data_IF_187721613126
#
_entry.id   IF_187721613126
#
_cell.length_a   1.000
_cell.length_b   1.000
_cell.length_c   1.000
_cell.angle_alpha   90.00
_cell.angle_beta   90.00
_cell.angle_gamma   90.00
#
_symmetry.space_group_name_H-M   'P 1'
#
loop_
_entity.id
_entity.type
_entity.pdbx_description
1 polymer ?
#
# COMPACT_ATOMS: atom_id res chain seq x y z
N UNK A 1 -1.64 14.12 22.81
CA UNK A 1 -1.31 13.96 21.33
C UNK A 1 -0.35 14.91 21.09
N UNK A 2 0.68 14.83 20.31
CA UNK A 2 1.52 16.15 20.20
C UNK A 2 0.75 16.93 19.14
N UNK A 3 1.45 18.46 18.74
CA UNK A 3 0.28 19.16 17.97
C UNK A 3 1.44 19.20 16.62
N UNK A 4 1.22 19.02 15.64
CA UNK A 4 1.00 19.16 14.04
C UNK A 4 1.96 20.64 14.38
N UNK A 5 3.01 20.89 13.81
CA UNK A 5 3.61 22.18 13.76
C UNK A 5 2.94 23.02 12.46
N UNK A 6 2.71 24.26 12.27
CA UNK A 6 2.52 24.90 11.23
C UNK A 6 2.31 24.25 9.79
N UNK A 7 1.54 24.09 8.36
CA UNK A 7 1.36 23.43 7.68
C UNK A 7 2.44 23.58 6.22
N UNK A 8 2.76 24.70 6.88
CA UNK A 8 3.55 25.36 5.21
C UNK A 8 4.90 25.35 5.83
N UNK A 9 5.16 25.61 7.37
CA UNK A 9 7.01 25.92 8.18
C UNK A 9 7.14 23.99 7.68
N UNK A 10 9.13 23.59 7.64
CA UNK A 10 9.42 22.25 7.22
C UNK A 10 9.04 21.73 8.47
N UNK A 11 9.39 21.61 9.40
CA UNK A 11 8.78 20.53 10.40
C UNK A 11 7.20 20.02 9.88
N UNK A 12 6.45 21.26 9.34
CA UNK A 12 4.84 20.63 9.74
C UNK A 12 4.87 20.00 7.99
N UNK A 13 5.49 20.38 7.44
CA UNK A 13 5.78 20.00 6.03
C UNK A 13 6.08 18.37 5.93
N UNK A 14 7.63 17.96 6.92
CA UNK A 14 7.89 16.75 7.51
C UNK A 14 6.56 15.99 8.14
N UNK A 15 6.36 16.32 9.16
CA UNK A 15 5.42 15.87 9.93
C UNK A 15 3.84 15.55 8.96
N UNK A 16 3.49 15.77 8.15
CA UNK A 16 2.39 15.40 7.14
C UNK A 16 2.90 15.07 5.99
N UNK A 17 4.54 14.30 5.88
CA UNK A 17 5.39 13.70 5.06
C UNK A 17 5.58 14.30 3.48
N UNK A 18 5.32 15.90 3.56
CA UNK A 18 5.41 16.55 2.29
C UNK A 18 6.40 16.16 1.51
N UNK A 19 6.45 15.96 -0.09
CA UNK A 19 7.94 15.86 -0.99
C UNK A 19 8.18 17.58 -0.76
N UNK A 20 7.67 18.55 -0.55
CA UNK A 20 7.92 19.26 -0.28
C UNK A 20 9.31 19.44 1.35
N UNK A 21 8.68 19.06 2.06
CA UNK A 21 9.65 19.18 3.02
C UNK A 21 10.82 18.23 2.99
N UNK A 22 10.45 17.08 2.43
CA UNK A 22 11.58 16.53 1.85
C UNK A 22 13.09 17.03 0.76
N UNK A 23 12.60 17.64 0.30
CA UNK A 23 13.50 18.55 -1.05
C UNK A 23 14.10 19.40 0.45
N UNK A 24 13.37 20.54 0.86
CA UNK A 24 13.69 21.75 1.57
C UNK A 24 15.26 21.24 2.73
N UNK A 25 13.87 19.90 3.56
CA UNK A 25 14.86 19.30 4.40
C UNK A 25 16.74 19.01 4.26
N UNK A 26 17.06 19.09 2.80
CA UNK A 26 18.16 17.94 2.64
C UNK A 26 19.11 19.33 2.32
N UNK A 27 18.66 20.45 2.30
CA UNK A 27 19.63 21.97 2.57
C UNK A 27 19.64 22.34 3.81
N UNK A 28 19.03 21.75 4.76
CA UNK A 28 18.52 22.73 6.39
C UNK A 28 19.73 22.10 7.52
N UNK A 29 20.55 23.07 8.06
CA UNK A 29 21.00 22.72 9.20
C UNK A 29 21.26 21.80 9.93
N UNK A 30 19.56 21.92 10.13
CA UNK A 30 18.71 21.22 10.95
C UNK A 30 18.20 19.93 10.97
N UNK A 31 17.88 19.27 9.59
CA UNK A 31 17.79 17.92 9.20
C UNK A 31 17.81 17.16 9.77
N UNK A 32 19.07 16.47 10.85
CA UNK A 32 19.10 15.35 11.24
C UNK A 32 17.93 15.23 12.49
N UNK A 33 18.19 16.41 13.23
CA UNK A 33 17.28 16.90 14.25
C UNK A 33 15.49 16.86 13.99
N UNK A 34 15.41 17.75 12.70
CA UNK A 34 13.86 17.66 12.38
C UNK A 34 13.17 16.33 11.50
N UNK A 35 14.09 15.51 11.10
CA UNK A 35 13.84 14.19 10.77
C UNK A 35 13.55 13.11 12.12
N UNK A 36 14.34 13.32 12.75
CA UNK A 36 14.64 12.30 14.24
C UNK A 36 13.53 12.82 15.00
N UNK A 37 12.78 14.04 14.91
CA UNK A 37 11.92 14.36 15.93
C UNK A 37 10.44 13.65 14.75
N UNK A 38 10.68 13.83 13.77
CA UNK A 38 9.79 12.77 13.14
C UNK A 38 9.58 11.29 13.19
N UNK A 39 10.70 10.94 13.46
CA UNK A 39 11.11 9.59 13.80
C UNK A 39 10.44 8.50 14.85
N UNK A 40 10.42 9.95 16.07
CA UNK A 40 10.02 9.49 17.41
C UNK A 40 8.45 9.48 17.94
N UNK A 41 7.70 10.13 16.59
CA UNK A 41 6.37 10.14 16.79
C UNK A 41 5.82 9.57 15.66
N UNK A 42 4.38 8.88 15.89
CA UNK A 42 3.33 8.54 14.78
C UNK A 42 2.36 10.13 14.18
N UNK A 43 3.14 10.10 13.40
CA UNK A 43 2.42 12.09 12.55
C UNK A 43 1.73 11.03 11.63
N UNK A 44 1.14 10.45 11.19
CA UNK A 44 0.08 9.98 10.78
C UNK A 44 -1.38 10.58 11.04
N UNK A 45 -1.85 10.60 10.44
CA UNK A 45 -3.59 10.90 10.29
C UNK A 45 -4.40 9.53 10.52
N UNK A 46 -4.40 9.07 9.69
CA UNK A 46 -4.88 7.33 9.49
C UNK A 46 -3.67 6.47 9.09
N UNK A 47 -3.52 5.71 10.18
CA UNK A 47 -2.60 4.81 10.27
C UNK A 47 -2.54 3.41 8.83
N UNK A 48 -3.75 3.66 8.41
CA UNK A 48 -3.91 2.26 7.68
C UNK A 48 -3.78 2.47 6.08
N UNK A 49 -3.58 4.00 5.96
CA UNK A 49 -3.05 4.97 4.61
C UNK A 49 -2.05 6.00 4.10
N UNK A 50 -1.86 5.79 5.30
CA UNK A 50 -0.25 7.13 5.31
C UNK A 50 0.61 6.50 5.96
N UNK A 51 1.52 6.03 4.50
CA UNK A 51 2.65 5.33 4.32
C UNK A 51 3.97 5.97 5.01
N UNK A 52 3.80 6.67 6.13
CA UNK A 52 4.40 7.74 7.15
C UNK A 52 6.33 6.85 7.03
N UNK A 53 6.15 5.39 7.44
CA UNK A 53 7.17 5.14 7.51
C UNK A 53 7.78 5.06 6.83
N UNK A 54 7.89 4.93 5.31
CA UNK A 54 8.51 5.19 3.98
C UNK A 54 9.28 6.26 3.67
N UNK A 55 8.03 7.30 4.03
CA UNK A 55 8.47 8.56 3.87
C UNK A 55 10.01 8.61 4.86
N UNK A 56 9.91 8.40 5.96
CA UNK A 56 10.97 8.56 6.57
C UNK A 56 12.01 7.66 6.74
N UNK A 57 11.91 6.15 6.57
CA UNK A 57 12.81 5.62 5.94
C UNK A 57 13.91 6.09 4.94
N UNK A 58 12.72 6.27 4.01
CA UNK A 58 14.02 7.59 2.65
C UNK A 58 14.44 8.82 3.11
N UNK A 59 14.01 9.69 3.79
CA UNK A 59 14.82 10.70 4.14
C UNK A 59 16.00 10.14 5.39
N UNK A 60 15.95 9.22 6.22
CA UNK A 60 16.83 8.72 6.84
C UNK A 60 18.55 8.27 5.99
N UNK A 61 17.71 7.44 5.09
CA UNK A 61 18.39 6.86 3.74
C UNK A 61 19.28 8.05 3.22
N UNK A 62 18.52 8.61 2.58
CA UNK A 62 18.88 9.87 1.56
C UNK A 62 20.04 11.56 2.01
N UNK A 63 19.46 10.91 3.17
CA UNK A 63 20.11 12.04 4.34
C UNK A 63 21.57 11.77 4.97
N UNK A 64 21.70 10.34 5.18
CA UNK A 64 22.42 9.29 5.69
C UNK A 64 22.89 9.39 6.94
N UNK A 65 21.42 9.69 7.25
CA UNK A 65 21.18 10.02 9.14
C UNK A 65 21.34 8.42 9.75
N UNK A 66 22.14 8.34 10.66
CA UNK A 66 22.32 7.24 11.32
C UNK A 66 20.72 5.89 12.26
N UNK A 67 20.60 5.09 12.18
CA UNK A 67 20.01 4.06 12.17
C UNK A 67 19.69 3.95 13.33
N UNK A 68 20.88 3.62 14.39
CA UNK A 68 21.33 3.45 15.62
C UNK A 68 20.24 3.89 16.47
N UNK A 69 20.01 5.10 16.51
CA UNK A 69 19.21 6.04 17.52
C UNK A 69 17.72 5.42 17.33
N UNK A 70 17.54 4.86 16.13
CA UNK A 70 16.05 4.26 16.08
C UNK A 70 15.83 3.08 16.37
N UNK A 71 17.06 2.29 16.99
CA UNK A 71 16.78 0.95 17.07
C UNK A 71 16.88 0.85 18.92
N UNK A 72 17.72 1.96 19.14
CA UNK A 72 17.25 2.70 20.73
C UNK A 72 15.82 3.30 21.13
N UNK A 73 15.14 3.75 20.57
CA UNK A 73 14.13 3.78 20.59
C UNK A 73 12.68 2.88 20.73
N UNK A 74 13.46 1.96 19.58
CA UNK A 74 12.82 0.77 19.78
C UNK A 74 12.64 -0.01 20.86
N UNK A 75 13.83 -0.30 21.36
CA UNK A 75 13.76 -0.92 23.00
C UNK A 75 13.36 0.15 24.17
N UNK A 76 13.27 1.07 23.72
CA UNK A 76 12.95 1.96 25.22
C UNK A 76 11.82 2.15 25.26
N UNK A 77 10.59 2.22 23.89
CA UNK A 77 9.58 2.55 23.94
C UNK A 77 9.03 1.81 24.96
N UNK A 78 7.74 2.05 25.88
CA UNK A 78 7.01 1.04 27.05
C UNK A 78 6.11 0.58 25.53
N UNK A 79 5.57 -0.25 26.41
CA UNK A 79 4.97 -1.64 25.42
C UNK A 79 3.27 -0.91 25.20
N UNK A 80 2.49 0.17 25.46
CA UNK A 80 1.68 1.01 25.56
C UNK A 80 1.94 2.00 24.60
N UNK A 81 3.07 2.39 24.12
CA UNK A 81 3.38 3.37 23.16
C UNK A 81 2.65 4.07 22.37
N UNK A 82 1.25 3.00 21.97
CA UNK A 82 0.66 3.18 20.87
C UNK A 82 1.36 3.00 19.52
N UNK A 83 0.94 4.09 18.39
CA UNK A 83 1.73 3.44 17.15
C UNK A 83 3.36 3.98 16.62
N UNK A 84 3.58 4.29 17.60
CA UNK A 84 4.68 4.77 18.06
C UNK A 84 5.91 3.56 17.08
N UNK A 85 6.00 2.87 17.97
CA UNK A 85 6.65 1.42 17.82
C UNK A 85 6.80 0.84 16.28
N UNK A 86 5.58 1.07 15.54
CA UNK A 86 5.19 0.52 14.47
C UNK A 86 5.90 1.45 13.19
N UNK A 87 6.30 2.76 13.67
CA UNK A 87 6.72 3.20 12.78
C UNK A 87 8.06 3.43 12.92
N UNK A 88 9.04 3.25 14.19
CA UNK A 88 10.04 2.97 14.30
C UNK A 88 10.78 1.28 13.68
N UNK A 89 9.68 0.44 13.87
CA UNK A 89 10.03 -1.01 13.41
C UNK A 89 10.08 -0.90 12.14
N UNK A 90 9.10 -0.05 11.22
CA UNK A 90 8.59 0.03 10.11
C UNK A 90 10.27 0.84 8.96
N UNK A 91 10.37 1.57 9.79
CA UNK A 91 11.35 2.43 9.69
C UNK A 91 12.90 1.48 9.05
N UNK A 92 12.63 0.71 10.23
CA UNK A 92 14.27 -0.27 10.52
C UNK A 92 14.10 -1.02 9.65
N UNK A 93 12.57 -1.98 9.51
CA UNK A 93 12.94 -3.32 8.64
C UNK A 93 13.11 -2.42 7.14
N UNK A 94 12.42 -1.54 6.91
CA UNK A 94 12.59 -1.10 5.44
C UNK A 94 14.44 -0.90 4.92
N UNK A 95 15.06 0.22 6.19
CA UNK A 95 16.33 -0.11 6.05
C UNK A 95 17.10 -0.98 5.83
N UNK A 96 16.67 -1.78 6.68
CA UNK A 96 17.13 -3.32 6.90
C UNK A 96 17.36 -4.10 5.17
N UNK A 97 16.05 -3.99 4.80
CA UNK A 97 15.78 -4.51 3.42
C UNK A 97 16.80 -3.76 2.33
N UNK A 98 17.03 -2.50 2.38
CA UNK A 98 18.47 -1.75 1.67
C UNK A 98 19.78 -2.24 1.70
N UNK A 99 19.54 -2.71 2.69
CA UNK A 99 21.25 -3.08 3.39
C UNK A 99 21.92 -2.39 4.52
N UNK A 100 20.89 -1.64 5.23
CA UNK A 100 21.65 -1.01 6.13
C UNK A 100 21.82 -2.06 7.44
N UNK A 101 22.96 -2.34 7.80
CA UNK A 101 23.34 -3.53 8.72
C UNK A 101 23.11 -2.80 10.23
N UNK A 102 23.11 -1.42 10.06
CA UNK A 102 23.07 -1.12 11.85
C UNK A 102 21.30 -0.96 11.82
N UNK A 103 20.48 -0.82 10.63
CA UNK A 103 18.91 -0.84 11.17
C UNK A 103 18.35 -2.99 11.36
N UNK A 104 19.51 -3.42 10.42
CA UNK A 104 19.45 -4.92 10.18
C UNK A 104 19.74 -5.33 11.55
N UNK A 105 21.00 -5.03 12.01
CA UNK A 105 21.39 -5.64 13.28
C UNK A 105 20.14 -5.18 14.84
N UNK A 106 19.54 -3.64 14.28
CA UNK A 106 18.71 -3.02 15.66
C UNK A 106 17.12 -4.16 15.17
N UNK A 107 16.67 -4.83 14.12
CA UNK A 107 15.72 -5.23 14.04
C UNK A 107 15.96 -7.03 14.35
N UNK A 108 17.04 -7.55 14.16
CA UNK A 108 16.87 -8.62 14.21
C UNK A 108 17.27 -8.68 16.07
N UNK A 109 17.83 -7.90 16.80
CA UNK A 109 18.05 -7.54 18.52
C UNK A 109 16.81 -7.55 18.81
N UNK A 110 16.01 -6.57 18.40
CA UNK A 110 14.59 -6.62 18.86
C UNK A 110 13.92 -8.05 18.55
N UNK A 111 13.43 -8.40 17.42
CA UNK A 111 13.04 -9.85 17.37
C UNK A 111 13.61 -10.75 18.02
N UNK A 112 14.96 -10.92 18.49
CA UNK A 112 15.44 -11.68 19.45
C UNK A 112 15.12 -11.66 20.92
N UNK A 113 14.69 -10.53 21.14
CA UNK A 113 14.64 -10.11 22.74
C UNK A 113 13.64 -8.91 22.66
N UNK A 114 12.97 -8.54 21.53
CA UNK A 114 11.99 -7.37 22.45
C UNK A 114 10.20 -8.01 22.82
N UNK A 115 10.06 -6.94 23.64
CA UNK A 115 8.65 -7.05 24.27
C UNK A 115 7.33 -7.82 23.51
N UNK A 116 7.74 -6.86 22.08
CA UNK A 116 6.96 -6.78 20.79
C UNK A 116 7.41 -8.02 19.42
N UNK A 117 7.91 -8.68 19.87
CA UNK A 117 8.62 -9.53 18.78
C UNK A 117 8.08 -9.80 17.92
N UNK A 118 6.70 -10.32 18.21
CA UNK A 118 6.00 -11.09 17.23
C UNK A 118 5.24 -9.90 16.54
N UNK A 119 5.45 -8.63 16.71
CA UNK A 119 4.97 -7.30 15.67
C UNK A 119 5.74 -6.76 14.71
N UNK A 120 7.36 -6.63 15.64
CA UNK A 120 8.02 -6.20 14.85
C UNK A 120 8.76 -7.56 13.39
N UNK A 121 8.66 -9.05 13.76
CA UNK A 121 8.95 -10.17 12.86
C UNK A 121 7.49 -10.18 11.94
N UNK A 122 6.13 -9.68 12.28
CA UNK A 122 5.22 -9.50 11.28
C UNK A 122 5.04 -8.64 10.28
N UNK A 123 5.88 -7.25 10.81
CA UNK A 123 6.09 -6.03 10.23
C UNK A 123 7.32 -6.75 8.81
N UNK A 124 8.28 -6.93 9.03
CA UNK A 124 9.15 -7.52 8.44
C UNK A 124 8.80 -8.41 7.09
N UNK A 125 7.79 -9.54 7.72
CA UNK A 125 7.64 -10.62 6.76
C UNK A 125 6.35 -9.90 5.95
N UNK A 126 6.10 -9.08 6.55
CA UNK A 126 4.94 -8.08 5.11
C UNK A 126 5.94 -7.11 4.22
N UNK A 127 7.14 -6.87 4.82
CA UNK A 127 7.46 -6.37 3.60
C UNK A 127 8.89 -6.43 2.54
N UNK A 128 9.36 -7.52 3.61
CA UNK A 128 10.38 -9.17 3.10
C UNK A 128 10.01 -9.70 1.97
N UNK A 129 11.02 -10.51 1.27
CA UNK A 129 10.56 -11.26 0.45
C UNK A 129 10.61 -12.67 0.87
N UNK A 130 10.34 -13.57 0.96
CA UNK A 130 10.21 -14.94 1.85
C UNK A 130 10.98 -15.43 1.88
N UNK A 131 12.43 -15.36 1.01
CA UNK A 131 13.27 -15.92 1.87
C UNK A 131 14.69 -15.66 2.35
N UNK A 132 14.40 -13.95 2.67
CA UNK A 132 15.08 -13.25 3.59
C UNK A 132 14.33 -13.49 4.88
N UNK A 133 12.80 -13.37 5.49
CA UNK A 133 12.66 -13.44 6.43
C UNK A 133 12.51 -14.88 7.25
N UNK A 134 12.26 -15.77 6.43
CA UNK A 134 12.54 -17.35 6.81
C UNK A 134 13.81 -17.55 7.80
N UNK A 135 14.92 -16.53 7.71
CA UNK A 135 15.87 -17.04 8.72
C UNK A 135 15.38 -16.66 9.83
N UNK A 136 13.88 -15.99 10.45
CA UNK A 136 13.39 -15.98 12.00
C UNK A 136 13.10 -16.96 12.18
N UNK A 137 12.72 -17.91 11.46
CA UNK A 137 12.58 -19.19 12.02
C UNK A 137 12.67 -19.99 13.55
N UNK A 138 13.93 -19.91 13.27
CA UNK A 138 14.62 -20.69 14.75
C UNK A 138 14.43 -19.68 15.99
N UNK A 139 14.67 -18.57 15.76
CA UNK A 139 14.74 -17.21 16.71
C UNK A 139 13.09 -17.04 17.06
N UNK A 140 12.22 -17.21 16.48
CA UNK A 140 10.86 -17.01 16.36
C UNK A 140 10.07 -18.23 17.11
N UNK A 141 10.62 -19.55 16.44
CA UNK A 141 10.10 -20.68 17.25
C UNK A 141 10.86 -20.79 18.60
N UNK A 142 11.49 -20.88 18.80
CA UNK A 142 12.38 -20.86 19.77
C UNK A 142 11.56 -19.96 21.42
N UNK A 143 11.05 -18.51 20.51
CA UNK A 143 10.56 -17.74 21.50
C UNK A 143 8.78 -17.84 21.87
N UNK A 144 7.97 -19.07 21.23
CA UNK A 144 7.10 -19.23 21.42
C UNK A 144 6.63 -19.88 22.71
N UNK A 145 5.62 -19.19 23.73
CA UNK A 145 5.02 -19.50 24.37
C UNK A 145 3.80 -19.78 24.25
N UNK A 146 2.65 -20.43 25.36
CA UNK A 146 0.98 -20.43 25.34
C UNK A 146 0.72 -19.26 25.06
N UNK A 147 1.23 -18.67 25.39
CA UNK A 147 0.44 -16.90 25.62
C UNK A 147 0.42 -16.36 24.61
N UNK A 148 1.57 -16.46 24.01
CA UNK A 148 2.03 -15.65 22.09
C UNK A 148 0.70 -16.72 21.38
N UNK A 149 1.34 -18.20 21.34
CA UNK A 149 0.79 -18.84 20.43
C UNK A 149 -1.22 -18.40 20.37
N UNK A 150 -1.64 -18.02 21.47
CA UNK A 150 -2.95 -17.78 21.63
C UNK A 150 -3.28 -17.11 21.12
N UNK A 151 -2.17 -16.02 20.95
CA UNK A 151 -2.67 -14.49 20.48
C UNK A 151 -2.38 -14.43 18.64
N UNK A 152 -1.42 -15.86 18.62
CA UNK A 152 -0.90 -15.44 16.32
C UNK A 152 -2.56 -15.71 15.44
N UNK A 153 -2.42 -15.41 14.61
CA UNK A 153 -3.78 -15.37 13.51
C UNK A 153 -2.96 -16.95 12.75
N UNK A 154 -3.73 -17.75 12.86
CA UNK A 154 -3.24 -19.08 12.05
C UNK A 154 -3.01 -19.15 10.64
N UNK A 155 -3.91 -18.44 9.93
CA UNK A 155 -3.75 -18.14 8.44
C UNK A 155 -2.75 -16.89 7.68
N UNK A 156 -2.43 -16.33 8.67
CA UNK A 156 -1.26 -14.81 8.72
C UNK A 156 0.17 -15.72 8.03
N UNK A 157 1.22 -15.12 7.66
CA UNK A 157 2.36 -15.12 7.57
C UNK A 157 3.07 -14.59 8.64
N UNK A 158 4.02 -14.80 9.09
CA UNK A 158 5.17 -15.69 8.83
C UNK A 158 4.30 -17.54 9.34
N UNK A 159 3.36 -17.48 10.07
CA UNK A 159 3.25 -18.69 11.08
C UNK A 159 2.56 -20.34 10.31
N UNK A 160 1.41 -19.91 9.29
CA UNK A 160 1.00 -20.48 8.77
C UNK A 160 2.64 -21.65 7.70
N UNK A 161 2.79 -20.48 7.18
CA UNK A 161 4.31 -21.02 6.69
C UNK A 161 5.36 -22.26 7.90
N UNK A 162 5.20 -22.06 9.01
CA UNK A 162 6.07 -22.82 10.17
C UNK A 162 5.35 -23.85 10.25
N UNK A 163 3.55 -23.71 10.57
CA UNK A 163 2.82 -24.46 11.26
C UNK A 163 3.59 -26.10 11.04
N UNK A 164 4.39 -26.38 10.07
CA UNK A 164 4.69 -28.04 10.05
C UNK A 164 6.38 -27.99 10.46
N UNK A 165 7.20 -26.92 10.99
CA UNK A 165 7.85 -26.74 11.62
C UNK A 165 8.14 -26.85 13.37
N UNK A 166 6.74 -26.71 13.66
CA UNK A 166 6.37 -26.74 15.29
C UNK A 166 5.52 -27.10 15.67
N UNK A 167 5.33 -28.12 16.51
CA UNK A 167 3.80 -29.34 16.92
C UNK A 167 3.04 -27.92 17.64
N UNK A 168 3.38 -27.05 18.33
CA UNK A 168 2.49 -26.60 19.01
C UNK A 168 2.29 -25.48 18.53
N UNK A 169 2.43 -24.71 17.04
CA UNK A 169 1.60 -23.90 16.06
C UNK A 169 0.38 -25.01 15.78
N UNK A 170 1.26 -26.27 15.29
CA UNK A 170 0.17 -27.38 14.29
C UNK A 170 -1.05 -27.82 15.13
N UNK A 171 -0.75 -27.96 16.69
CA UNK A 171 -1.90 -28.06 17.38
C UNK A 171 -2.73 -27.05 17.95
N UNK A 172 -2.25 -25.73 18.35
CA UNK A 172 -3.18 -24.63 17.94
C UNK A 172 -3.75 -24.19 17.13
N UNK A 173 -3.02 -24.79 15.58
CA UNK A 173 -4.15 -24.19 14.40
C UNK A 173 -5.57 -25.04 14.54
N UNK A 174 -4.83 -26.23 14.56
CA UNK A 174 -6.24 -27.13 14.24
C UNK A 174 -7.15 -27.13 15.37
N UNK A 175 -6.41 -26.82 16.71
CA UNK A 175 -8.22 -26.54 17.48
C UNK A 175 -8.76 -25.09 16.95
N UNK A 176 -7.97 -24.27 16.00
CA UNK A 176 -8.70 -23.32 16.06
C UNK A 176 -9.35 -23.12 15.37
N UNK A 177 -8.48 -24.13 13.94
CA UNK A 177 -9.82 -24.34 12.54
C UNK A 177 -10.76 -26.00 13.06
N UNK A 178 -10.46 -26.45 13.83
CA UNK A 178 -12.17 -26.76 14.61
C UNK A 178 -13.06 -26.11 15.11
N UNK A 179 -12.51 -24.90 15.62
CA UNK A 179 -13.55 -24.03 16.35
C UNK A 179 -13.77 -23.34 15.51
N UNK A 180 -13.02 -22.63 14.04
CA UNK A 180 -13.90 -22.08 12.91
C UNK A 180 -15.02 -23.17 12.48
N UNK A 181 -14.82 -24.22 12.48
CA UNK A 181 -15.79 -24.96 11.77
C UNK A 181 -17.09 -25.70 12.06
N UNK A 182 -16.87 -24.70 13.31
CA UNK A 182 -18.56 -25.05 14.07
C UNK A 182 -18.66 -23.63 14.10
N UNK A 183 -18.38 -22.52 14.08
CA UNK A 183 -18.73 -21.72 13.73
C UNK A 183 -19.76 -21.14 12.52
N UNK A 184 -19.17 -21.80 11.36
CA UNK A 184 -19.53 -22.33 10.26
C UNK A 184 -20.56 -22.89 10.05
N UNK A 185 -20.38 -24.18 10.91
CA UNK A 185 -21.19 -25.12 10.55
C UNK A 185 -22.84 -24.98 11.17
N UNK A 186 -23.48 -23.38 10.93
CA UNK A 186 -24.84 -23.83 11.22
C UNK A 186 -25.47 -23.14 9.99
N UNK A 187 -24.92 -23.61 9.08
CA UNK A 187 -25.76 -23.30 7.62
C UNK A 187 -25.46 -23.99 6.72
N UNK A 188 -24.22 -23.73 6.35
CA UNK A 188 -23.53 -24.34 4.73
C UNK A 188 -22.53 -25.37 4.72
N UNK A 189 -23.28 -26.32 5.12
CA UNK A 189 -22.07 -27.74 4.64
C UNK A 189 -21.08 -28.14 3.45
N UNK A 190 -19.72 -28.00 3.74
CA UNK A 190 -18.34 -28.42 3.56
C UNK A 190 -18.85 -29.39 2.09
N UNK A 191 -18.51 -28.16 0.67
CA UNK A 191 -18.78 -28.94 -0.54
C UNK A 191 -19.30 -28.25 -1.56
N UNK A 192 -20.40 -27.37 -1.05
CA UNK A 192 -21.25 -26.65 -1.80
C UNK A 192 -20.59 -26.01 -3.36
N UNK A 193 -20.86 -26.37 -4.29
CA UNK A 193 -20.40 -25.88 -5.55
C UNK A 193 -20.37 -24.38 -5.64
N UNK A 194 -19.97 -23.56 -6.41
CA UNK A 194 -20.00 -22.45 -6.51
C UNK A 194 -21.16 -22.06 -7.07
N UNK A 195 -22.27 -22.55 -7.99
CA UNK A 195 -23.78 -22.68 -8.71
C UNK A 195 -24.46 -22.05 -7.28
N UNK A 196 -24.17 -23.16 -5.98
CA UNK A 196 -25.25 -23.66 -4.75
C UNK A 196 -24.81 -22.07 -3.79
N UNK A 197 -23.62 -22.27 -3.64
CA UNK A 197 -22.98 -20.38 -3.17
C UNK A 197 -23.92 -19.31 -3.68
N UNK A 198 -23.77 -19.51 -5.05
CA UNK A 198 -24.28 -17.96 -5.79
C UNK A 198 -25.90 -18.25 -5.28
N UNK A 199 -26.67 -18.98 -5.71
CA UNK A 199 -28.00 -19.15 -5.54
C UNK A 199 -28.34 -18.72 -3.63
N UNK A 200 -27.68 -19.29 -2.82
CA UNK A 200 -27.94 -18.78 -1.44
C UNK A 200 -27.82 -17.34 -1.30
N UNK A 201 -26.49 -16.67 -2.14
CA UNK A 201 -26.29 -15.17 -2.32
C UNK A 201 -27.77 -14.35 -2.76
N UNK A 202 -28.78 -15.05 -3.90
CA UNK A 202 -29.30 -14.70 -4.61
C UNK A 202 -31.30 -15.02 -3.55
N UNK A 203 -31.13 -15.63 -2.97
CA UNK A 203 -32.40 -16.28 -2.13
C UNK A 203 -32.15 -14.89 -1.11
N UNK A 204 -33.44 -14.45 -1.01
CA UNK A 204 -33.84 -13.20 -0.24
C UNK A 204 -33.85 -13.19 1.02
N UNK A 205 -34.84 -14.29 1.42
CA UNK A 205 -35.31 -15.19 2.40
C UNK A 205 -33.87 -16.08 3.03
N UNK A 206 -32.78 -16.03 2.67
CA UNK A 206 -31.63 -16.59 3.37
C UNK A 206 -30.90 -15.84 4.38
N UNK A 207 -30.93 -16.18 5.55
CA UNK A 207 -30.43 -15.79 6.74
C UNK A 207 -28.50 -14.78 6.11
N UNK A 208 -29.15 -13.62 7.08
CA UNK A 208 -27.72 -13.02 6.82
C UNK A 208 -26.19 -13.50 7.06
N UNK A 209 -25.92 -14.14 8.19
CA UNK A 209 -24.75 -15.64 8.38
C UNK A 209 -24.71 -16.26 7.17
N UNK A 210 -25.22 -16.65 6.61
CA UNK A 210 -25.44 -17.68 5.50
C UNK A 210 -25.57 -16.66 4.61
N UNK A 211 -25.50 -15.89 4.02
CA UNK A 211 -25.14 -14.92 2.92
C UNK A 211 -23.40 -14.73 3.34
N UNK A 212 -22.63 -14.52 4.30
CA UNK A 212 -21.59 -13.89 5.02
C UNK A 212 -20.60 -15.17 4.73
N UNK A 213 -20.92 -16.29 5.18
CA UNK A 213 -20.24 -17.47 4.88
C UNK A 213 -20.40 -17.99 3.63
N UNK A 214 -21.36 -17.98 2.35
CA UNK A 214 -21.44 -17.71 1.47
C UNK A 214 -19.98 -16.79 0.42
N UNK A 215 -20.12 -15.57 0.88
CA UNK A 215 -19.38 -14.51 0.19
C UNK A 215 -17.88 -15.35 0.70
N UNK A 216 -17.72 -15.20 2.17
CA UNK A 216 -16.56 -15.82 2.87
C UNK A 216 -15.74 -16.76 1.79
N UNK A 217 -16.66 -17.97 1.41
CA UNK A 217 -16.19 -19.07 0.72
C UNK A 217 -15.98 -18.56 -0.67
N UNK A 218 -17.22 -17.88 -1.25
CA UNK A 218 -16.49 -17.75 -2.73
C UNK A 218 -15.31 -17.13 -2.83
N UNK A 219 -14.50 -16.19 -1.92
CA UNK A 219 -13.27 -15.55 -1.80
C UNK A 219 -12.33 -16.16 -1.76
N UNK A 220 -12.33 -17.72 -1.07
CA UNK A 220 -11.20 -18.90 -1.20
C UNK A 220 -11.52 -19.40 -2.52
N UNK A 221 -12.77 -19.60 -3.07
CA UNK A 221 -12.19 -20.14 -4.45
C UNK A 221 -12.20 -19.83 -5.19
N UNK A 222 -11.67 -18.44 -5.47
CA UNK A 222 -11.87 -17.51 -6.66
C UNK A 222 -13.49 -17.16 -6.82
N UNK A 223 -13.44 -15.82 -6.67
CA UNK A 223 -14.85 -15.66 -6.78
C UNK A 223 -15.26 -14.99 -8.30
N UNK A 224 -16.58 -16.02 -8.84
CA UNK A 224 -17.18 -15.94 -10.12
C UNK A 224 -17.52 -14.71 -10.41
N UNK A 225 -17.63 -14.25 -11.91
CA UNK A 225 -18.24 -13.14 -12.82
C UNK A 225 -19.18 -12.39 -11.76
N UNK A 226 -20.49 -13.79 -12.18
CA UNK A 226 -21.97 -13.57 -11.77
C UNK A 226 -22.06 -13.22 -10.51
N UNK A 227 -21.51 -13.20 -9.61
CA UNK A 227 -21.32 -12.32 -7.91
C UNK A 227 -21.16 -10.82 -8.21
N UNK A 228 -20.37 -10.48 -9.71
CA UNK A 228 -20.89 -8.86 -10.00
C UNK A 228 -22.05 -8.27 -9.62
N UNK A 229 -23.15 -9.29 -10.58
CA UNK A 229 -24.52 -9.22 -10.80
C UNK A 229 -25.22 -9.08 -9.45
N UNK A 230 -24.75 -9.52 -7.84
CA UNK A 230 -25.06 -9.21 -7.06
C UNK A 230 -24.85 -7.91 -5.86
N UNK A 231 -23.69 -7.69 -6.62
CA UNK A 231 -22.81 -6.59 -5.85
C UNK A 231 -23.78 -5.59 -5.27
N UNK A 232 -24.53 -5.02 -5.60
CA UNK A 232 -25.46 -4.08 -5.58
C UNK A 232 -26.39 -4.34 -4.46
N UNK A 233 -27.07 -5.69 -4.01
CA UNK A 233 -27.87 -6.30 -3.42
C UNK A 233 -27.07 -6.90 -2.23
N UNK A 234 -25.95 -6.87 -2.03
CA UNK A 234 -24.76 -7.48 -1.11
C UNK A 234 -24.12 -6.15 -0.18
N UNK A 235 -24.01 -4.89 -0.90
CA UNK A 235 -23.80 -4.01 0.23
C UNK A 235 -23.74 -4.45 1.78
N UNK A 236 -24.98 -4.40 1.90
CA UNK A 236 -25.48 -4.37 3.34
C UNK A 236 -23.81 -5.42 4.43
N UNK A 237 -24.05 -6.85 3.63
CA UNK A 237 -23.50 -8.09 3.90
C UNK A 237 -21.78 -7.81 3.99
N UNK A 238 -21.86 -7.04 3.07
CA UNK A 238 -20.24 -6.81 2.72
C UNK A 238 -19.66 -5.55 3.73
N UNK A 239 -20.71 -4.55 4.14
CA UNK A 239 -20.12 -3.51 5.07
C UNK A 239 -20.17 -4.41 6.13
N UNK A 240 -20.48 -5.72 6.68
CA UNK A 240 -20.67 -6.41 8.02
C UNK A 240 -19.38 -7.55 7.86
N UNK A 241 -19.02 -8.19 6.51
CA UNK A 241 -17.77 -8.57 6.92
C UNK A 241 -16.83 -7.51 6.86
N UNK A 242 -16.79 -6.36 6.57
CA UNK A 242 -15.80 -5.44 7.11
C UNK A 242 -15.68 -5.36 8.71
N UNK A 243 -16.73 -5.02 9.42
CA UNK A 243 -17.12 -5.17 10.58
C UNK A 243 -16.77 -6.18 11.60
N UNK A 244 -17.33 -7.16 11.36
CA UNK A 244 -17.07 -8.57 11.77
C UNK A 244 -15.47 -8.59 11.79
N UNK A 245 -14.39 -8.36 11.26
CA UNK A 245 -13.19 -8.56 11.23
C UNK A 245 -12.34 -7.08 12.71
N UNK A 246 -13.51 -6.22 12.50
CA UNK A 246 -13.54 -4.85 14.00
C UNK A 246 -13.67 -5.52 14.92
N UNK A 247 -14.62 -6.33 15.05
CA UNK A 247 -15.46 -6.81 16.44
C UNK A 247 -15.93 -7.99 16.90
N UNK A 248 -14.48 -8.87 17.21
CA UNK A 248 -14.93 -9.90 18.24
C UNK A 248 -14.35 -9.12 19.78
N UNK A 249 -15.58 -9.30 20.33
CA UNK A 249 -14.98 -8.55 21.58
C UNK A 249 -14.69 -9.83 22.54
N UNK A 250 -14.52 -10.90 22.14
CA UNK A 250 -13.54 -12.09 22.83
C UNK A 250 -11.96 -12.16 22.76
N UNK A 251 -11.53 -11.15 21.54
CA UNK A 251 -9.60 -11.15 21.07
C UNK A 251 -9.73 -9.66 21.50
N UNK A 252 -8.73 -9.56 23.13
CA UNK A 252 -7.70 -8.66 23.35
C UNK A 252 -6.78 -8.17 21.74
N UNK A 253 -7.28 -9.37 20.55
CA UNK A 253 -6.07 -8.98 19.53
C UNK A 253 -6.89 -7.83 18.83
N UNK A 254 -5.38 -6.74 18.47
CA UNK A 254 -5.72 -5.50 17.59
C UNK A 254 -5.93 -5.91 16.08
N UNK A 255 -7.30 -4.93 15.60
CA UNK A 255 -7.77 -5.42 14.49
C UNK A 255 -6.48 -5.28 13.34
N UNK A 256 -5.95 -6.64 12.45
CA UNK A 256 -4.56 -6.58 11.67
C UNK A 256 -4.93 -5.54 10.81
N UNK A 257 -3.99 -5.23 10.26
CA UNK A 257 -4.16 -4.43 9.17
C UNK A 257 -3.80 -5.44 7.80
N UNK A 258 -5.04 -4.89 7.29
CA UNK A 258 -5.40 -5.51 6.03
C UNK A 258 -5.19 -4.28 4.98
N UNK A 259 -4.34 -3.69 4.36
CA UNK A 259 -4.00 -2.48 3.20
C UNK A 259 -4.85 -3.36 2.28
N UNK A 260 -5.98 -3.95 2.33
CA UNK A 260 -6.62 -4.67 1.22
C UNK A 260 -8.44 -3.84 0.77
N UNK A 261 -8.45 -3.27 2.50
CA UNK A 261 -9.96 -2.57 2.72
C UNK A 261 -10.39 -1.58 1.82
N UNK A 262 -9.21 -0.71 1.10
CA UNK A 262 -9.41 0.28 0.12
C UNK A 262 -9.68 -0.14 -1.62
N UNK A 263 -8.99 -1.24 -1.96
CA UNK A 263 -8.82 -2.09 -2.92
C UNK A 263 -9.84 -2.78 -3.40
N UNK A 264 -10.82 -3.15 -2.77
CA UNK A 264 -12.24 -3.98 -2.96
C UNK A 264 -13.20 -3.25 -4.12
N UNK A 265 -13.49 -2.10 -4.28
CA UNK A 265 -14.32 -1.26 -4.94
C UNK A 265 -14.03 -0.98 -6.37
N UNK A 266 -13.43 -0.84 -6.85
CA UNK A 266 -13.21 -0.37 -8.36
C UNK A 266 -12.12 -1.65 -8.85
N UNK A 267 -12.47 -2.92 -9.18
CA UNK A 267 -11.99 -3.83 -10.31
C UNK A 267 -12.39 -4.27 -11.62
N UNK A 268 -13.51 -3.18 -11.40
CA UNK A 268 -14.61 -3.81 -12.71
C UNK A 268 -14.42 -2.65 -13.96
N UNK A 269 -14.00 -1.25 -14.15
CA UNK A 269 -12.99 -0.08 -14.57
C UNK A 269 -11.76 -0.58 -15.42
N UNK A 270 -10.93 -1.01 -14.54
CA UNK A 270 -9.34 -1.06 -14.83
C UNK A 270 -9.35 -2.63 -14.92
N UNK A 271 -9.21 -3.08 -15.84
CA UNK A 271 -9.35 -4.68 -15.90
C UNK A 271 -8.26 -5.37 -15.22
N UNK A 272 -8.47 -6.08 -14.40
CA UNK A 272 -7.37 -7.00 -13.74
C UNK A 272 -7.61 -8.68 -14.01
N UNK A 273 -6.68 -8.85 -15.48
CA UNK A 273 -6.77 -10.24 -15.67
C UNK A 273 -5.03 -10.28 -15.22
N UNK A 274 -4.09 -11.07 -13.82
CA UNK A 274 -3.02 -11.12 -13.81
C UNK A 274 -2.92 -12.85 -14.77
N UNK A 275 -1.92 -12.68 -15.75
CA UNK A 275 -1.49 -13.07 -16.77
C UNK A 275 -0.68 -12.56 -17.02
N UNK A 276 0.59 -12.95 -17.23
CA UNK A 276 1.34 -12.79 -18.13
C UNK A 276 1.88 -13.11 -19.34
N UNK A 277 1.30 -11.75 -19.92
CA UNK A 277 1.57 -11.69 -21.38
C UNK A 277 2.54 -12.32 -21.97
N UNK A 278 2.82 -13.45 -22.59
CA UNK A 278 3.72 -13.84 -23.48
C UNK A 278 4.51 -12.99 -24.21
N UNK A 279 5.86 -13.21 -24.40
CA UNK A 279 5.64 -11.95 -26.00
C UNK A 279 5.65 -12.78 -27.32
N UNK A 280 4.27 -12.80 -27.94
CA UNK A 280 4.42 -12.79 -29.31
C UNK A 280 5.01 -11.59 -30.22
N UNK A 281 6.15 -11.96 -30.75
CA UNK A 281 6.70 -11.10 -31.89
C UNK A 281 5.79 -11.33 -33.07
N UNK A 282 4.62 -10.53 -33.67
CA UNK A 282 4.54 -10.32 -34.55
C UNK A 282 4.56 -8.80 -35.04
N UNK A 283 5.17 -7.86 -35.59
CA UNK A 283 4.76 -6.39 -35.62
C UNK A 283 4.02 -6.07 -36.99
N UNK A 284 3.12 -5.70 -36.42
CA UNK A 284 1.84 -4.88 -37.13
C UNK A 284 1.33 -3.64 -36.37
N UNK A 285 0.40 -3.25 -37.54
CA UNK A 285 0.48 -1.89 -36.57
C UNK A 285 -0.23 -0.93 -35.39
N UNK A 286 -0.29 -1.48 -34.31
CA UNK A 286 -1.46 -1.11 -32.96
C UNK A 286 -0.80 0.55 -32.39
N UNK A 287 0.23 1.50 -33.38
CA UNK A 287 0.33 2.57 -33.28
C UNK A 287 -0.97 3.66 -32.79
N UNK A 288 -2.03 3.67 -33.54
CA UNK A 288 -3.23 4.56 -33.34
C UNK A 288 -4.29 4.06 -32.44
N UNK A 289 -3.99 2.57 -31.90
CA UNK A 289 -5.19 2.52 -30.65
C UNK A 289 -3.84 2.96 -29.41
N UNK A 290 -2.60 2.86 -29.57
CA UNK A 290 -1.77 3.24 -27.99
C UNK A 290 -2.42 4.76 -27.96
N UNK A 291 -1.86 5.40 -29.25
CA UNK A 291 -2.27 7.05 -28.65
C UNK A 291 -3.20 8.19 -28.30
N UNK A 292 -4.47 7.04 -28.77
CA UNK A 292 -5.61 7.23 -27.81
C UNK A 292 -5.75 7.20 -26.15
N UNK A 293 -4.94 5.96 -26.06
CA UNK A 293 -5.23 5.50 -24.59
C UNK A 293 -4.50 6.42 -23.99
N UNK A 294 -3.15 7.16 -24.09
CA UNK A 294 -2.65 8.39 -23.31
C UNK A 294 -3.40 9.28 -23.42
N UNK A 295 -4.16 9.81 -24.32
CA UNK A 295 -5.28 11.11 -24.06
C UNK A 295 -6.00 10.68 -22.85
N UNK A 296 -6.82 9.12 -23.04
CA UNK A 296 -7.61 9.37 -21.99
C UNK A 296 -7.00 9.45 -20.78
N UNK A 297 -6.15 8.98 -20.08
CA UNK A 297 -5.21 9.37 -18.99
C UNK A 297 -4.44 10.55 -18.43
N UNK A 298 -4.44 11.34 -19.57
CA UNK A 298 -4.15 12.80 -19.69
C UNK A 298 -5.18 13.38 -19.48
N UNK A 299 -6.39 13.38 -19.84
CA UNK A 299 -7.86 14.05 -19.81
C UNK A 299 -8.07 13.21 -18.54
N UNK A 300 -7.82 12.49 -17.93
CA UNK A 300 -8.60 12.01 -16.60
C UNK A 300 -7.86 12.49 -15.31
N UNK A 301 -6.44 12.52 -15.24
CA UNK A 301 -4.94 13.20 -14.79
C UNK A 301 -5.80 14.68 -14.69
N UNK A 302 -5.53 16.02 -15.74
CA UNK A 302 -6.24 16.89 -15.31
C UNK A 302 -7.91 16.79 -15.14
N UNK A 303 -8.81 16.62 -15.10
CA UNK A 303 -10.24 16.21 -14.67
C UNK A 303 -10.09 16.15 -13.35
N UNK A 304 -9.00 15.28 -12.39
CA UNK A 304 -8.92 15.10 -11.01
C UNK A 304 -8.77 16.10 -10.37
N UNK A 305 -7.57 16.78 -10.88
CA UNK A 305 -6.85 17.83 -10.82
C UNK A 305 -7.65 19.11 -10.73
N UNK A 306 -8.63 19.72 -11.70
CA UNK A 306 -9.52 20.82 -11.75
C UNK A 306 -10.77 20.78 -10.73
N UNK A 307 -10.85 19.26 -10.33
CA UNK A 307 -11.41 18.79 -9.29
C UNK A 307 -10.83 19.34 -7.75
N UNK A 308 -9.92 19.37 -7.78
CA UNK A 308 -9.04 19.19 -6.07
C UNK A 308 -9.01 17.81 -5.65
N UNK A 309 -9.47 17.20 -6.26
CA UNK A 309 -9.33 15.50 -6.06
C UNK A 309 -7.82 15.02 -5.76
N UNK A 310 -7.56 14.98 -4.36
CA UNK A 310 -5.87 14.18 -3.91
C UNK A 310 -5.96 12.64 -4.69
N UNK A 311 -7.14 12.25 -4.16
CA UNK A 311 -7.10 10.47 -4.36
C UNK A 311 -7.15 9.68 -5.93
N UNK A 312 -6.46 8.59 -5.87
CA UNK A 312 -6.68 8.10 -7.19
C UNK A 312 -5.56 8.14 -8.13
N UNK A 313 -4.96 9.32 -7.95
CA UNK A 313 -3.61 9.17 -8.64
C UNK A 313 -2.92 8.18 -9.12
N UNK A 314 -2.91 7.20 -7.59
CA UNK A 314 -2.12 6.06 -7.73
C UNK A 314 -2.33 4.93 -9.27
N UNK A 315 -3.80 4.62 -9.15
CA UNK A 315 -4.26 4.25 -10.27
C UNK A 315 -3.62 4.46 -11.36
N UNK A 316 -3.82 6.10 -12.09
CA UNK A 316 -3.73 6.71 -13.11
C UNK A 316 -2.34 6.19 -13.37
N UNK A 317 -1.16 6.14 -12.37
CA UNK A 317 0.06 6.15 -12.54
C UNK A 317 0.53 4.49 -12.90
N UNK A 318 -0.02 3.80 -12.28
CA UNK A 318 0.14 2.46 -12.33
C UNK A 318 -0.43 2.12 -14.08
N UNK A 319 -1.99 2.47 -14.74
CA UNK A 319 -1.85 2.95 -16.29
C UNK A 319 -1.16 3.56 -16.87
N UNK A 320 -0.54 4.67 -16.39
CA UNK A 320 0.60 5.12 -17.24
C UNK A 320 1.98 4.18 -17.59
N UNK A 321 2.55 3.31 -16.55
CA UNK A 321 3.68 2.32 -16.85
C UNK A 321 2.97 1.44 -17.62
N UNK A 322 1.76 1.19 -17.34
CA UNK A 322 1.53 -0.87 -18.05
C UNK A 322 1.13 0.11 -19.26
N UNK A 323 0.93 0.81 -19.76
CA UNK A 323 0.56 1.35 -21.14
C UNK A 323 1.71 1.72 -21.84
N UNK A 324 2.94 2.56 -21.35
CA UNK A 324 4.31 2.08 -21.94
C UNK A 324 4.18 3.41 -22.36
N UNK A 325 4.04 4.33 -21.83
CA UNK A 325 4.08 6.15 -22.47
C UNK A 325 5.94 6.25 -22.14
N UNK A 326 6.53 5.56 -21.59
CA UNK A 326 7.84 5.12 -21.45
C UNK A 326 8.33 5.17 -22.74
N UNK A 327 7.40 4.45 -23.92
CA UNK A 327 8.35 3.99 -24.89
C UNK A 327 8.74 4.76 -25.67
N UNK A 328 8.09 6.52 -25.41
CA UNK A 328 8.53 7.95 -26.08
C UNK A 328 9.01 8.87 -25.59
N UNK A 329 10.30 8.51 -25.09
CA UNK A 329 10.76 9.54 -23.40
C UNK A 329 10.55 11.45 -24.19
N UNK A 330 11.08 11.07 -25.52
CA UNK A 330 11.07 12.59 -26.05
C UNK A 330 9.23 13.24 -26.41
N UNK A 331 8.06 12.79 -26.30
CA UNK A 331 6.80 12.89 -26.71
C UNK A 331 6.41 13.90 -25.63
N UNK A 332 5.56 15.00 -26.16
CA UNK A 332 4.85 16.42 -25.71
C UNK A 332 3.86 15.62 -24.44
N UNK A 333 3.32 14.33 -24.80
CA UNK A 333 2.40 13.78 -23.44
C UNK A 333 3.62 13.16 -22.41
N UNK A 334 4.68 12.83 -22.69
CA UNK A 334 5.39 12.27 -21.78
C UNK A 334 5.79 13.26 -20.71
N UNK A 335 6.59 14.58 -21.47
CA UNK A 335 6.84 15.63 -21.04
C UNK A 335 5.40 16.15 -20.37
N UNK A 336 4.59 16.05 -20.19
CA UNK A 336 3.39 16.55 -19.72
C UNK A 336 3.65 15.81 -18.50
N UNK A 337 3.44 14.68 -18.47
CA UNK A 337 2.98 13.24 -17.37
C UNK A 337 4.31 13.31 -16.92
N UNK A 338 5.38 13.82 -17.11
CA UNK A 338 6.56 14.32 -16.29
C UNK A 338 6.20 15.49 -14.90
N UNK A 339 6.18 16.52 -15.72
CA UNK A 339 5.70 17.53 -14.96
C UNK A 339 4.20 17.71 -13.89
N UNK A 340 3.22 17.11 -14.47
CA UNK A 340 2.52 16.74 -13.12
C UNK A 340 2.60 15.77 -12.18
N UNK A 341 3.38 14.45 -12.42
CA UNK A 341 3.84 13.46 -11.42
C UNK A 341 4.53 14.42 -10.36
N UNK A 342 5.78 15.13 -11.12
CA UNK A 342 6.84 15.92 -10.17
C UNK A 342 5.70 17.11 -9.08
N UNK A 343 4.94 17.70 -10.25
CA UNK A 343 3.84 19.11 -8.52
C UNK A 343 3.04 18.13 -8.07
N UNK A 344 2.66 16.85 -8.52
CA UNK A 344 2.04 15.37 -7.67
C UNK A 344 2.40 15.43 -6.41
N UNK A 345 3.68 14.88 -6.82
CA UNK A 345 4.43 14.18 -5.57
C UNK A 345 4.99 15.15 -4.66
N UNK A 346 5.27 16.41 -5.31
CA UNK A 346 5.41 17.70 -4.31
C UNK A 346 4.19 18.11 -3.61
N UNK A 347 3.05 18.20 -3.59
CA UNK A 347 1.75 18.73 -3.17
C UNK A 347 1.36 17.70 -2.75
N UNK A 348 1.31 16.61 -3.01
CA UNK A 348 0.19 15.38 -2.35
C UNK A 348 0.20 15.51 -0.66
N UNK A 349 -0.73 15.39 0.09
CA UNK A 349 -0.66 15.25 1.18
C UNK A 349 -0.84 13.65 1.47
N UNK A 350 -0.80 12.46 0.29
CA UNK A 350 -0.76 11.26 0.19
C UNK A 350 -0.01 10.59 0.01
N UNK A 351 0.95 10.29 1.35
CA UNK A 351 2.22 9.48 1.01
C UNK A 351 1.96 8.08 0.23
N UNK A 352 0.85 7.43 0.38
CA UNK A 352 0.76 6.18 -0.50
C UNK A 352 1.26 5.95 -1.98
N UNK A 353 0.54 7.61 -2.61
CA UNK A 353 0.65 7.92 -3.70
C UNK A 353 1.53 8.32 -4.24
N UNK A 354 3.08 8.59 -3.59
CA UNK A 354 3.93 8.93 -3.66
C UNK A 354 4.96 8.46 -4.37
N UNK A 355 5.30 6.85 -4.04
CA UNK A 355 5.23 5.85 -4.64
C UNK A 355 5.51 5.35 -6.39
N UNK A 356 4.01 5.69 -6.25
CA UNK A 356 3.09 5.25 -7.52
C UNK A 356 3.71 6.49 -8.61
N UNK A 357 3.47 7.58 -8.05
CA UNK A 357 4.49 8.63 -8.92
C UNK A 357 5.93 8.68 -9.72
N UNK A 358 6.70 8.28 -7.92
CA UNK A 358 8.00 7.55 -8.20
C UNK A 358 8.12 6.78 -9.67
N UNK A 359 7.80 5.54 -9.55
CA UNK A 359 7.52 4.39 -10.10
C UNK A 359 7.47 4.92 -11.68
N UNK A 360 6.45 5.55 -11.37
CA UNK A 360 6.27 6.14 -13.11
C UNK A 360 6.97 7.31 -13.28
N UNK A 361 8.24 8.40 -12.74
CA UNK A 361 8.98 9.05 -13.28
C UNK A 361 9.93 8.12 -13.76
N UNK A 362 10.06 7.22 -12.83
CA UNK A 362 11.27 6.41 -13.40
C UNK A 362 11.18 5.56 -14.72
N UNK A 363 10.06 5.03 -14.94
CA UNK A 363 9.15 4.65 -16.11
C UNK A 363 9.62 5.64 -16.89
N UNK A 364 9.38 6.95 -17.04
CA UNK A 364 9.57 8.22 -18.07
C UNK A 364 10.79 8.15 -18.21
N UNK A 365 11.61 7.78 -17.43
CA UNK A 365 12.87 8.85 -17.41
C UNK A 365 13.66 7.86 -17.73
N UNK A 366 13.58 6.67 -17.53
CA UNK A 366 14.57 5.71 -18.14
C UNK A 366 15.67 5.21 -17.14
N UNK A 367 15.97 3.83 -17.12
CA UNK A 367 16.96 3.64 -15.83
C UNK A 367 18.07 4.24 -15.72
N UNK A 368 18.48 4.68 -16.40
CA UNK A 368 19.87 6.75 -16.61
C UNK A 368 19.64 7.31 -14.83
N UNK A 369 18.66 7.18 -14.91
CA UNK A 369 18.65 8.56 -13.40
C UNK A 369 18.07 8.08 -12.47
N UNK A 370 19.21 7.69 -11.86
CA UNK A 370 19.93 7.86 -10.20
C UNK A 370 21.15 8.16 -10.50
N UNK A 371 21.85 8.85 -9.89
CA UNK A 371 21.69 9.52 -8.31
C UNK A 371 20.60 10.96 -7.88
N UNK A 372 20.45 10.76 -6.76
CA UNK A 372 19.44 11.98 -6.47
C UNK A 372 18.34 12.75 -7.05
N UNK A 373 17.33 11.88 -7.33
CA UNK A 373 15.98 12.37 -7.60
C UNK A 373 15.51 13.60 -7.72
N UNK A 374 16.32 14.05 -6.13
CA UNK A 374 15.78 15.32 -5.49
C UNK A 374 15.85 16.30 -6.06
N UNK A 375 17.62 16.28 -6.42
CA UNK A 375 18.35 17.46 -6.99
C UNK A 375 17.72 17.58 -8.77
N UNK A 376 17.50 16.47 -9.47
CA UNK A 376 17.09 16.96 -10.57
C UNK A 376 15.42 17.35 -10.60
N UNK A 377 14.83 17.46 -9.40
CA UNK A 377 14.03 18.15 -9.29
C UNK A 377 13.68 19.89 -8.99
N UNK A 378 14.55 20.38 -8.74
CA UNK A 378 14.91 21.24 -8.30
C UNK A 378 14.67 22.52 -9.43
N UNK A 379 14.13 23.04 -10.38
CA UNK A 379 14.15 24.00 -11.26
C UNK A 379 12.51 24.64 -11.01
N UNK A 380 11.57 23.62 -10.41
CA UNK A 380 10.54 24.33 -10.24
C UNK A 380 10.71 25.42 -8.83
N UNK A 381 10.56 26.66 -8.88
CA UNK A 381 9.91 27.44 -8.24
C UNK A 381 8.45 27.85 -7.65
N UNK A 382 8.07 27.60 -6.66
CA UNK A 382 6.67 28.45 -6.20
C UNK A 382 5.62 27.61 -6.84
N UNK A 383 4.67 27.25 -5.94
CA UNK A 383 3.33 26.58 -6.36
C UNK A 383 2.48 27.41 -7.62
N UNK A 384 2.99 28.67 -7.68
CA UNK A 384 2.35 29.27 -8.98
C UNK A 384 2.58 28.80 -10.34
N UNK A 385 3.77 28.65 -10.30
CA UNK A 385 4.23 27.94 -11.66
C UNK A 385 3.76 26.92 -11.91
N UNK A 386 4.31 26.04 -10.94
CA UNK A 386 2.99 24.41 -11.25
C UNK A 386 2.21 24.65 -11.77
N UNK A 387 1.16 24.92 -11.30
CA UNK A 387 -0.19 25.48 -11.74
C UNK A 387 -0.88 26.32 -13.05
N UNK A 388 -0.10 26.93 -13.52
CA UNK A 388 -0.33 27.48 -14.73
C UNK A 388 -0.18 26.72 -16.26
N UNK A 389 -1.07 25.66 -16.77
CA UNK A 389 -1.36 24.91 -17.43
C UNK A 389 -0.95 25.86 -18.88
N UNK A 390 -0.08 25.22 -20.08
CA UNK A 390 -0.13 25.42 -21.19
C UNK A 390 -1.66 24.83 -21.77
N UNK A 391 -2.46 25.47 -22.60
CA UNK A 391 -3.59 25.30 -23.16
C UNK A 391 -3.39 24.10 -23.75
N UNK A 392 -3.70 23.04 -23.65
CA UNK A 392 -3.77 21.98 -24.71
C UNK A 392 -4.62 22.48 -25.82
N UNK A 393 -4.07 22.59 -27.62
CA UNK A 393 -4.91 22.46 -28.40
C UNK A 393 -5.64 21.76 -28.58
N UNK A 394 -7.05 22.19 -28.60
CA UNK A 394 -8.34 21.15 -29.09
C UNK A 394 -7.90 21.04 -30.45
N UNK A 395 -8.93 19.91 -30.55
CA UNK A 395 -8.24 19.03 -32.38
C UNK A 395 -9.85 19.63 -32.68
N UNK A 396 -8.78 20.26 -34.29
CA UNK A 396 -9.73 20.54 -35.14
C UNK A 396 -10.81 20.19 -35.53
N UNK A 397 -12.01 19.77 -35.22
CA UNK A 397 -13.10 19.63 -35.70
C UNK A 397 -13.23 19.88 -37.40
N UNK A 398 -12.86 18.94 -38.38
CA UNK A 398 -13.16 19.55 -39.69
C UNK A 398 -14.69 20.07 -39.48
N UNK A 399 -14.75 21.34 -40.44
CA UNK A 399 -15.95 22.15 -40.93
C UNK A 399 -16.88 21.20 -41.92
N UNK A 400 -17.88 20.57 -41.45
CA UNK A 400 -18.70 20.23 -42.32
C UNK A 400 -19.24 21.45 -43.72
N UNK A 401 -19.00 21.08 -44.69
CA UNK A 401 -19.08 21.83 -46.01
C UNK A 401 -20.62 21.22 -46.03
N UNK A 402 -21.33 23.04 -45.78
CA UNK A 402 -22.61 22.88 -46.53
C UNK A 402 -22.55 23.46 -48.02
N UNK A 403 -22.77 21.91 -48.78
CA UNK A 403 -23.16 22.38 -49.72
C UNK A 403 -24.19 22.94 -50.20
N UNK A 404 -25.05 23.39 -51.65
CA UNK A 404 -26.54 24.07 -52.04
C UNK A 404 -27.29 22.70 -52.14
#
# INVERSE_FOLDING_TARGET
MSDYAPFDGLLGQLQRGRGAGARTVADDPAAESLVMDCVRHDWRWEWQVDDRPGYLARLVRDLGLPSGPIGEQLETEPPEAGNDFDVAARILSMLALIGDETARAGIDRYIAQGPHWVDALEIVVDEWPAEQWRRYAETALARLDPPTIDRLFPAGKPWATWETMDPRLAEAFTAWRSRSDRHTGDGLRPGLSTDRLLALLRDPDMPRAAKVAALRRLTELAPPPELLDLAEGLVHVVRELGRSADTDPLSPARPRRTRTGHRSVCPALVGRTGAPARPDRSESPRRPRRRRRHTVLAAEFARLRDQGEWCRYDTLTDGLIRLGVAEAPGSETATWFRRELRCLWQATPHSYERTSYLRALVALDGPTTHPSFWRACGTARSRSDCCRSPRFPTPHRPGIGSDS
#
